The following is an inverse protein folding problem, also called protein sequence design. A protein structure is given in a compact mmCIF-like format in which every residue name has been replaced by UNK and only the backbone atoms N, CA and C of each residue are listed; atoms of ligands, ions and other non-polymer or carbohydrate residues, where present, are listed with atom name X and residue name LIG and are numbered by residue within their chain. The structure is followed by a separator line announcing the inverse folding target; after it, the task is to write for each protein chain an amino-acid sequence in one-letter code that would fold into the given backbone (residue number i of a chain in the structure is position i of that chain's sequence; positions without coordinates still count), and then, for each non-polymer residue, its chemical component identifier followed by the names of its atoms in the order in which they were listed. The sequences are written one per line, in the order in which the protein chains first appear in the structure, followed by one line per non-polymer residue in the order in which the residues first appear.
data_IF_211806784758
#
_entry.id   IF_211806784758
#
_cell.length_a   1.000
_cell.length_b   1.000
_cell.length_c   1.000
_cell.angle_alpha   90.00
_cell.angle_beta   90.00
_cell.angle_gamma   90.00
#
_symmetry.space_group_name_H-M   'P 1'
#
loop_
_entity.id
_entity.type
_entity.pdbx_description
1 polymer ?
#
# COMPACT_ATOMS: atom_id res chain seq x y z
N UNK A 1 -15.50 -33.24 19.53
CA UNK A 1 -14.41 -33.48 18.45
C UNK A 1 -15.15 -32.78 17.04
N UNK A 2 -16.60 -32.94 16.65
CA UNK A 2 -16.78 -31.94 15.99
C UNK A 2 -16.70 -30.85 16.30
N UNK A 3 -16.51 -30.01 17.18
CA UNK A 3 -16.20 -28.22 17.65
C UNK A 3 -14.85 -28.20 16.69
N UNK A 4 -14.06 -29.26 17.34
CA UNK A 4 -12.47 -28.65 16.71
C UNK A 4 -12.67 -28.52 15.11
N UNK A 5 -13.01 -29.54 14.31
CA UNK A 5 -13.32 -29.65 12.80
C UNK A 5 -14.12 -28.20 11.97
N UNK A 6 -15.16 -27.83 12.79
CA UNK A 6 -15.55 -26.26 12.95
C UNK A 6 -14.79 -24.88 12.58
N UNK A 7 -13.54 -25.58 14.20
CA UNK A 7 -13.06 -24.26 14.37
C UNK A 7 -11.58 -24.36 13.04
N UNK A 8 -11.19 -25.14 12.94
CA UNK A 8 -10.00 -25.73 11.88
C UNK A 8 -10.56 -24.99 10.57
N UNK A 9 -12.10 -25.26 9.82
CA UNK A 9 -12.47 -25.41 9.13
C UNK A 9 -12.90 -23.50 8.33
N UNK A 10 -12.83 -23.31 9.48
CA UNK A 10 -12.97 -21.44 10.20
C UNK A 10 -11.98 -20.76 9.49
N UNK A 11 -10.92 -21.48 10.11
CA UNK A 11 -9.31 -20.61 10.08
C UNK A 11 -9.27 -20.67 9.11
N UNK A 12 -9.22 -21.86 8.41
CA UNK A 12 -8.72 -21.99 7.16
C UNK A 12 -9.30 -21.27 5.57
N UNK A 13 -10.81 -21.21 5.93
CA UNK A 13 -11.39 -20.54 5.17
C UNK A 13 -10.70 -18.51 5.26
N UNK A 14 -10.86 -18.56 6.50
CA UNK A 14 -10.01 -17.14 7.19
C UNK A 14 -8.64 -16.91 6.46
N UNK A 15 -8.14 -17.71 6.87
CA UNK A 15 -6.50 -17.39 6.26
C UNK A 15 -6.87 -17.07 4.46
N UNK A 16 -7.49 -18.06 3.92
CA UNK A 16 -7.55 -18.13 2.80
C UNK A 16 -8.26 -17.01 2.31
N UNK A 17 -8.84 -16.21 3.03
CA UNK A 17 -9.52 -15.13 2.69
C UNK A 17 -8.34 -13.67 2.56
N UNK A 18 -7.71 -13.84 3.66
CA UNK A 18 -6.62 -12.71 4.08
C UNK A 18 -5.86 -12.74 3.14
N UNK A 19 -5.16 -14.34 2.63
CA UNK A 19 -4.29 -14.34 1.91
C UNK A 19 -4.00 -13.97 0.48
N UNK A 20 -5.63 -14.24 0.04
CA UNK A 20 -5.62 -13.73 -1.22
C UNK A 20 -5.98 -12.23 -1.37
N UNK A 21 -6.25 -11.47 -0.26
CA UNK A 21 -6.88 -10.03 -0.39
C UNK A 21 -5.09 -9.20 -0.25
N UNK A 22 -3.85 -10.26 0.62
CA UNK A 22 -2.82 -9.61 0.81
C UNK A 22 -2.21 -10.24 -0.65
N UNK A 23 -2.30 -11.27 -1.70
CA UNK A 23 -2.07 -11.32 -2.92
C UNK A 23 -2.27 -10.34 -3.70
N UNK A 24 -3.49 -9.99 -3.99
CA UNK A 24 -4.17 -8.71 -5.17
C UNK A 24 -3.79 -7.32 -4.21
N UNK A 25 -3.66 -7.14 -3.17
CA UNK A 25 -3.15 -5.73 -2.52
C UNK A 25 -1.57 -5.79 -2.93
N UNK A 26 -0.67 -4.98 -3.33
CA UNK A 26 0.34 -4.63 -3.24
C UNK A 26 1.03 -4.06 -2.33
N UNK A 27 1.63 -4.82 -1.45
CA UNK A 27 1.82 -4.61 0.34
C UNK A 27 1.33 -5.38 1.30
N UNK A 28 0.93 -6.28 1.04
CA UNK A 28 0.81 -7.49 1.85
C UNK A 28 1.78 -8.16 2.69
N UNK A 29 2.91 -7.31 3.23
CA UNK A 29 3.70 -7.64 3.93
C UNK A 29 3.96 -9.01 4.63
N UNK A 30 3.53 -10.34 4.79
CA UNK A 30 3.83 -11.12 5.52
C UNK A 30 5.45 -10.79 6.00
N UNK A 31 5.33 -10.50 7.17
CA UNK A 31 6.14 -9.66 8.29
C UNK A 31 7.19 -10.78 8.76
N UNK A 32 7.89 -11.57 8.04
CA UNK A 32 9.03 -12.42 7.97
C UNK A 32 9.49 -11.32 8.90
N UNK A 33 10.04 -11.67 10.06
CA UNK A 33 10.86 -10.54 10.71
C UNK A 33 12.39 -10.60 9.83
N UNK A 34 12.03 -8.90 8.76
CA UNK A 34 13.57 -8.80 8.91
C UNK A 34 14.25 -8.21 10.23
N UNK A 35 15.76 -8.89 10.24
CA UNK A 35 16.21 -8.13 11.05
C UNK A 35 16.47 -6.83 10.70
N UNK A 36 16.17 -6.06 11.96
CA UNK A 36 16.28 -4.76 12.20
C UNK A 36 17.50 -4.39 11.39
N UNK A 37 17.65 -4.05 10.21
CA UNK A 37 18.79 -3.71 9.40
C UNK A 37 19.21 -1.80 9.90
N UNK A 38 20.23 -1.73 10.49
CA UNK A 38 20.47 -0.39 10.84
C UNK A 38 20.66 0.23 10.24
N UNK A 39 19.96 1.29 10.15
CA UNK A 39 19.53 2.40 9.12
C UNK A 39 20.55 3.03 8.80
N UNK A 40 20.85 2.58 7.27
CA UNK A 40 22.00 3.45 7.05
C UNK A 40 22.14 4.83 6.93
N UNK A 41 23.59 5.06 7.10
CA UNK A 41 23.91 6.49 7.30
C UNK A 41 22.82 7.18 6.37
N UNK A 42 22.62 8.63 6.36
CA UNK A 42 21.99 9.47 5.76
C UNK A 42 23.34 9.81 4.79
N UNK A 43 23.07 9.19 3.57
CA UNK A 43 23.80 9.38 2.58
C UNK A 43 23.42 10.76 2.12
N UNK A 44 24.26 11.74 1.42
CA UNK A 44 23.70 13.07 1.05
C UNK A 44 23.34 12.76 -0.20
N UNK A 45 21.15 12.87 0.33
CA UNK A 45 20.40 12.62 -0.52
C UNK A 45 20.90 13.95 -1.84
N UNK A 46 20.79 13.82 -2.46
CA UNK A 46 21.18 14.69 -3.33
C UNK A 46 19.12 14.68 -3.57
N UNK A 47 18.78 16.22 -3.81
CA UNK A 47 17.68 16.38 -3.90
C UNK A 47 16.65 15.92 -4.65
N UNK A 48 16.85 15.70 -5.51
CA UNK A 48 16.37 15.01 -6.88
C UNK A 48 15.95 13.16 -6.00
N UNK A 49 16.57 12.62 -4.85
CA UNK A 49 16.29 11.47 -4.80
C UNK A 49 15.58 11.57 -3.16
N UNK A 50 15.19 12.62 -2.55
CA UNK A 50 14.48 12.99 -1.99
C UNK A 50 13.08 12.70 -2.04
N UNK A 51 12.67 11.84 -1.07
CA UNK A 51 11.04 11.34 -1.43
C UNK A 51 9.91 12.36 -1.22
N UNK A 52 10.67 13.48 -0.66
CA UNK A 52 9.63 14.36 -0.33
C UNK A 52 9.35 15.56 -1.18
N UNK A 53 10.70 15.40 -2.54
CA UNK A 53 10.68 16.48 -3.56
C UNK A 53 9.80 15.39 -4.59
N UNK A 54 9.67 14.48 -4.83
CA UNK A 54 9.21 13.45 -5.58
C UNK A 54 7.83 13.23 -5.71
N UNK A 55 7.21 13.44 -4.17
CA UNK A 55 5.54 13.65 -3.59
C UNK A 55 5.27 14.99 -4.12
N UNK A 56 6.15 16.06 -3.93
CA UNK A 56 5.92 17.50 -4.50
C UNK A 56 5.22 17.32 -6.10
N UNK A 57 6.56 16.85 -6.85
CA UNK A 57 6.11 16.65 -8.55
C UNK A 57 4.60 16.32 -8.48
N UNK A 58 4.73 14.65 -7.54
CA UNK A 58 3.29 13.98 -7.66
C UNK A 58 2.08 14.79 -7.56
N UNK A 59 2.40 15.80 -6.20
CA UNK A 59 1.12 16.85 -6.28
C UNK A 59 0.93 17.79 -7.32
N UNK A 60 2.26 18.53 -7.89
CA UNK A 60 1.59 19.42 -9.05
C UNK A 60 1.39 18.93 -10.95
N UNK A 61 1.77 17.57 -10.72
CA UNK A 61 1.24 16.65 -11.95
C UNK A 61 -0.10 16.36 -11.84
N UNK A 62 -0.57 16.24 -10.86
CA UNK A 62 -2.07 15.78 -9.92
C UNK A 62 -2.73 17.09 -9.99
N UNK A 63 -2.27 18.48 -9.98
CA UNK A 63 -3.25 19.73 -9.79
C UNK A 63 -3.11 20.10 -11.49
N UNK A 64 -1.98 19.80 -12.51
CA UNK A 64 -2.03 20.29 -14.39
C UNK A 64 -3.25 18.83 -14.70
N UNK A 65 -3.13 18.01 -14.07
CA UNK A 65 -4.05 16.89 -14.76
C UNK A 65 -5.49 16.90 -14.20
N UNK A 66 -5.93 17.34 -13.12
CA UNK A 66 -6.93 17.95 -12.51
C UNK A 66 -8.04 18.90 -13.77
N UNK A 67 -8.36 18.55 -14.58
CA UNK A 67 -8.89 19.21 -15.68
C UNK A 67 -10.13 20.06 -14.55
N UNK A 68 -10.55 21.63 -14.91
CA UNK A 68 -11.19 21.96 -14.30
C UNK A 68 -12.47 21.03 -14.05
N UNK A 69 -13.42 21.44 -12.79
CA UNK A 69 -15.11 21.04 -12.97
C UNK A 69 -15.55 21.34 -13.67
N UNK A 70 -16.43 20.46 -14.25
CA UNK A 70 -17.44 21.06 -15.22
C UNK A 70 -18.39 22.22 -14.92
N UNK A 71 -17.91 22.84 -15.46
CA UNK A 71 -19.28 23.90 -15.50
C UNK A 71 -20.17 23.67 -16.42
N UNK A 72 -20.96 23.24 -15.67
CA UNK A 72 -22.38 22.76 -16.33
C UNK A 72 -22.65 23.53 -17.67
N UNK A 73 -22.88 22.95 -19.13
CA UNK A 73 -23.72 24.24 -19.56
C UNK A 73 -25.04 23.05 -20.04
N UNK A 74 -25.58 23.95 -19.73
CA UNK A 74 -26.90 23.75 -20.63
C UNK A 74 -27.84 22.62 -20.43
N UNK A 75 -28.98 22.26 -19.45
CA UNK A 75 -30.35 22.03 -19.90
C UNK A 75 -31.06 23.36 -20.05
#
# INVERSE_FOLDING_TARGET
MKFLLVVVIFAAVTYLAIRWMQDRGSGGHTAQRRPMRPKPPTRPLAPDDDEAFLRDLERRRRKQQKPQPPSDPDG
#
